data_IF_925022724535
#
_entry.id   IF_925022724535
#
_cell.length_a   1.000
_cell.length_b   1.000
_cell.length_c   1.000
_cell.angle_alpha   90.00
_cell.angle_beta   90.00
_cell.angle_gamma   90.00
#
_symmetry.space_group_name_H-M   'P 1'
#
loop_
_entity.id
_entity.type
_entity.pdbx_description
1 polymer ?
#
# COMPACT_ATOMS: atom_id res chain seq x y z
N UNK A 1 -18.72 -28.68 0.45
CA UNK A 1 -17.31 -28.71 0.55
C UNK A 1 -16.96 -27.59 -0.39
N UNK A 2 -16.63 -26.82 0.86
CA UNK A 2 -15.84 -25.71 1.05
C UNK A 2 -14.43 -25.70 1.33
N UNK A 3 -13.59 -24.89 1.09
CA UNK A 3 -12.21 -24.80 1.39
C UNK A 3 -10.88 -25.90 1.52
N UNK A 4 -11.00 -26.34 0.04
CA UNK A 4 -9.03 -27.01 0.13
C UNK A 4 -8.33 -25.64 0.59
N UNK A 5 -7.89 -25.90 2.03
CA UNK A 5 -6.55 -25.40 2.29
C UNK A 5 -5.17 -25.42 1.24
N UNK A 6 -5.52 -24.70 0.62
CA UNK A 6 -3.92 -24.76 -0.58
C UNK A 6 -2.85 -24.40 0.75
N UNK A 7 -1.82 -25.48 0.29
CA UNK A 7 -0.24 -25.41 1.34
C UNK A 7 0.41 -23.83 1.17
N UNK A 8 0.85 -23.59 2.23
CA UNK A 8 1.77 -22.86 2.27
C UNK A 8 2.72 -22.49 1.26
N UNK A 9 2.83 -21.77 0.44
CA UNK A 9 3.86 -20.81 -0.34
C UNK A 9 3.89 -19.70 0.03
N UNK A 10 5.23 -19.22 0.41
CA UNK A 10 5.30 -18.03 1.19
C UNK A 10 5.06 -16.63 0.60
N UNK A 11 4.01 -16.32 0.35
CA UNK A 11 3.28 -15.12 -0.50
C UNK A 11 2.38 -14.47 0.08
N UNK A 12 3.05 -13.25 0.82
CA UNK A 12 2.51 -12.23 1.50
C UNK A 12 1.41 -11.36 0.22
N UNK A 13 0.55 -10.81 0.01
CA UNK A 13 -0.37 -9.55 -0.58
C UNK A 13 -0.89 -9.05 0.92
N UNK A 14 -0.45 -7.30 0.42
CA UNK A 14 -1.14 -6.57 0.89
C UNK A 14 -1.69 -5.68 -0.21
N UNK A 15 -2.69 -4.64 0.94
CA UNK A 15 -3.64 -3.38 0.42
C UNK A 15 -2.59 -2.29 0.64
N UNK A 16 -2.33 -1.65 -0.67
CA UNK A 16 -2.17 -0.11 -0.62
C UNK A 16 -3.05 0.86 -0.93
N UNK A 17 -3.42 1.70 -0.49
CA UNK A 17 -4.09 3.15 -0.98
C UNK A 17 -3.36 3.96 -0.62
N UNK A 18 -3.52 5.56 -2.26
CA UNK A 18 -3.11 6.50 -2.17
C UNK A 18 -3.57 7.51 -1.71
N UNK A 19 -3.36 8.69 -0.76
CA UNK A 19 -3.83 9.87 -1.10
C UNK A 19 -3.49 11.07 -1.39
N UNK A 20 -3.50 11.97 -1.86
CA UNK A 20 -2.77 13.17 -2.09
C UNK A 20 -3.93 14.54 -1.21
N UNK A 21 -3.86 14.42 0.27
CA UNK A 21 -3.87 15.33 0.88
C UNK A 21 -6.15 15.84 0.66
N UNK A 22 -6.82 16.57 1.21
CA UNK A 22 -8.26 16.62 1.10
C UNK A 22 -8.18 17.59 0.18
N UNK A 23 -7.66 18.12 -0.64
CA UNK A 23 -7.59 18.82 -1.52
C UNK A 23 -7.29 17.84 -2.93
N UNK A 24 -6.70 16.99 -3.03
CA UNK A 24 -6.11 15.77 -4.01
C UNK A 24 -7.26 15.72 -4.93
N UNK A 25 -7.60 16.03 -6.32
CA UNK A 25 -8.47 15.78 -7.23
C UNK A 25 -8.87 14.03 -7.74
N UNK A 26 -9.66 13.39 -7.58
CA UNK A 26 -9.58 11.98 -8.32
C UNK A 26 -8.43 11.81 -9.42
N UNK A 27 -8.73 12.48 -10.18
CA UNK A 27 -7.65 11.70 -11.63
C UNK A 27 -5.86 12.20 -11.37
N UNK A 28 -5.62 13.49 -10.68
CA UNK A 28 -4.45 13.51 -9.76
C UNK A 28 -4.25 12.34 -9.04
N UNK A 29 -4.80 11.71 -8.43
CA UNK A 29 -4.74 10.30 -7.21
C UNK A 29 -4.81 9.07 -8.26
N UNK A 30 -5.16 9.14 -9.23
CA UNK A 30 -5.07 8.46 -10.25
C UNK A 30 -3.77 8.13 -11.05
N UNK A 31 -3.48 9.67 -11.37
CA UNK A 31 -2.20 9.29 -12.06
C UNK A 31 -0.92 9.21 -11.02
N UNK A 32 -0.86 9.69 -10.08
CA UNK A 32 -0.28 9.24 -8.80
C UNK A 32 -0.41 7.55 -8.37
N UNK A 33 -1.59 6.92 -8.47
CA UNK A 33 -1.79 5.21 -8.41
C UNK A 33 -1.46 4.98 -9.85
N UNK A 34 -0.77 5.20 -11.06
CA UNK A 34 -0.58 4.68 -12.07
C UNK A 34 1.39 4.98 -12.00
N UNK A 35 1.94 5.79 -11.53
CA UNK A 35 3.28 6.36 -11.26
C UNK A 35 3.70 4.93 -10.55
N UNK A 36 3.40 5.21 -9.18
CA UNK A 36 3.44 4.09 -8.19
C UNK A 36 3.81 2.73 -8.43
N UNK A 37 2.33 2.45 -9.08
CA UNK A 37 2.36 1.20 -9.55
C UNK A 37 3.90 0.49 -10.76
N UNK A 38 4.16 1.65 -11.27
CA UNK A 38 4.91 1.33 -12.34
C UNK A 38 6.29 1.61 -11.41
N UNK A 39 6.53 1.93 -10.93
CA UNK A 39 7.69 1.84 -9.50
C UNK A 39 7.32 0.86 -8.60
N UNK A 40 6.32 0.36 -8.52
CA UNK A 40 6.37 -0.72 -7.39
C UNK A 40 6.61 -2.20 -8.63
N UNK A 41 6.24 -2.13 -9.87
CA UNK A 41 6.66 -2.70 -10.85
C UNK A 41 7.87 -3.13 -11.55
N UNK A 42 8.87 -2.40 -10.90
CA UNK A 42 10.67 -2.54 -11.09
C UNK A 42 11.28 -3.51 -9.74
N UNK A 43 10.49 -3.59 -8.73
CA UNK A 43 10.60 -4.27 -7.31
C UNK A 43 10.73 -5.64 -8.02
N UNK A 44 11.18 -6.41 -7.75
CA UNK A 44 11.22 -7.93 -7.53
C UNK A 44 10.03 -8.42 -6.74
N UNK A 45 8.58 -8.29 -7.71
CA UNK A 45 7.48 -8.79 -6.69
C UNK A 45 6.58 -9.52 -7.98
N UNK A 46 6.02 -9.98 -7.22
CA UNK A 46 4.44 -10.97 -7.95
C UNK A 46 3.74 -10.71 -8.71
N UNK A 47 2.96 -9.74 -8.64
CA UNK A 47 2.29 -8.58 -9.41
C UNK A 47 1.79 -7.37 -7.92
N UNK A 48 1.41 -6.67 -9.30
CA UNK A 48 0.56 -5.49 -8.56
C UNK A 48 -0.88 -5.32 -9.65
N UNK A 49 -1.91 -5.19 -8.66
CA UNK A 49 -3.09 -5.25 -9.42
C UNK A 49 -4.32 -4.30 -8.80
N UNK A 50 -4.57 -3.48 -9.96
CA UNK A 50 -5.52 -2.46 -9.32
C UNK A 50 -6.80 -2.80 -9.00
N UNK A 51 -7.58 -2.48 -7.93
CA UNK A 51 -9.01 -2.82 -7.13
C UNK A 51 -9.49 -1.74 -7.31
N UNK A 52 -10.64 -1.70 -7.99
CA UNK A 52 -11.76 -0.61 -8.05
C UNK A 52 -12.32 -0.83 -6.13
N UNK A 53 -12.11 0.45 -5.63
CA UNK A 53 -12.32 0.95 -4.36
C UNK A 53 -13.53 0.98 -4.37
N UNK A 54 -14.28 -0.06 -3.41
CA UNK A 54 -15.77 0.90 -2.59
C UNK A 54 -15.48 1.03 -1.24
N UNK A 55 -15.55 2.80 -1.33
CA UNK A 55 -15.74 3.33 -0.46
C UNK A 55 -16.59 2.64 0.75
N UNK A 56 -16.08 3.04 2.11
CA UNK A 56 -16.84 2.48 3.18
C UNK A 56 -18.22 3.90 3.13
N UNK A 57 -19.13 3.26 3.18
CA UNK A 57 -20.25 3.88 3.18
C UNK A 57 -20.33 4.81 4.58
N UNK A 58 -20.12 6.19 4.42
CA UNK A 58 -19.94 7.15 5.37
C UNK A 58 -19.34 8.11 5.09
N UNK A 59 -17.81 8.04 4.40
CA UNK A 59 -16.80 8.96 3.93
C UNK A 59 -17.56 10.26 2.92
N UNK A 60 -17.67 11.40 4.17
CA UNK A 60 -18.35 12.65 3.56
C UNK A 60 -17.45 13.28 3.12
N UNK A 61 -17.55 13.60 1.72
CA UNK A 61 -16.70 14.09 0.88
C UNK A 61 -16.23 13.79 -0.24
N UNK A 62 -15.73 12.51 -0.70
CA UNK A 62 -15.53 11.99 -2.05
C UNK A 62 -16.70 11.18 -2.60
N UNK A 63 -16.76 11.55 -3.92
CA UNK A 63 -17.84 11.40 -5.00
C UNK A 63 -17.28 9.84 -5.51
N UNK A 64 -18.04 9.33 -5.89
CA UNK A 64 -17.79 8.02 -6.24
C UNK A 64 -16.88 8.13 -7.90
N UNK A 65 -16.19 6.85 -7.69
CA UNK A 65 -15.65 6.77 -8.79
C UNK A 65 -14.06 6.58 -9.11
N UNK A 66 -12.79 5.54 -8.19
CA UNK A 66 -11.73 5.23 -8.68
C UNK A 66 -10.84 6.57 -8.08
N UNK A 67 -9.66 6.58 -7.77
CA UNK A 67 -8.35 5.74 -8.07
C UNK A 67 -7.21 5.55 -7.08
N UNK A 68 -6.88 4.72 -6.57
CA UNK A 68 -5.63 4.33 -5.31
C UNK A 68 -5.54 3.31 -4.64
N UNK A 69 -6.68 2.50 -5.16
CA UNK A 69 -6.29 1.27 -4.31
C UNK A 69 -5.35 0.25 -5.50
N UNK A 70 -4.49 -0.83 -4.72
CA UNK A 70 -3.17 -1.60 -5.38
C UNK A 70 -3.40 -2.83 -4.42
N UNK A 71 -3.29 -4.19 -4.91
CA UNK A 71 -3.07 -5.22 -4.44
C UNK A 71 -2.04 -5.66 -5.03
N UNK A 72 -0.76 -6.10 -3.68
CA UNK A 72 0.87 -6.09 -4.44
C UNK A 72 1.02 -7.46 -3.86
N UNK A 73 1.47 -8.13 -4.59
CA UNK A 73 2.13 -9.67 -4.10
C UNK A 73 3.48 -9.74 -4.37
N UNK A 74 3.95 -10.90 -2.86
CA UNK A 74 5.92 -10.48 -2.94
C UNK A 74 5.87 -12.02 -2.55
N UNK A 75 7.08 -12.40 -3.09
CA UNK A 75 7.76 -13.42 -2.17
C UNK A 75 8.42 -13.17 -0.59
N UNK A 76 8.14 -13.89 0.17
CA UNK A 76 8.38 -13.04 1.65
C UNK A 76 10.10 -14.09 1.62
N UNK A 77 10.62 -13.25 2.22
CA UNK A 77 10.66 -11.95 3.37
C UNK A 77 11.17 -10.63 2.53
N UNK A 78 11.33 -10.80 1.64
CA UNK A 78 12.71 -9.68 0.86
C UNK A 78 11.62 -8.67 -0.10
N UNK A 79 10.46 -8.47 -0.35
CA UNK A 79 9.75 -8.28 -0.90
C UNK A 79 9.49 -6.64 -0.37
N UNK A 80 9.12 -6.97 1.12
CA UNK A 80 8.54 -5.90 2.22
C UNK A 80 8.75 -4.69 2.28
N UNK A 81 10.35 -4.69 2.72
CA UNK A 81 11.59 -3.99 3.30
C UNK A 81 11.68 -2.69 1.86
N UNK A 82 11.57 -3.69 0.75
CA UNK A 82 11.77 -3.03 -0.34
C UNK A 82 10.65 -2.07 -1.50
N UNK A 83 8.91 -2.54 -0.84
CA UNK A 83 8.22 -2.04 -1.35
C UNK A 83 8.05 -0.34 0.01
N UNK A 84 8.29 -0.58 1.02
CA UNK A 84 8.17 0.13 2.01
C UNK A 84 9.25 0.91 1.56
N UNK A 85 10.13 1.00 1.04
CA UNK A 85 11.60 2.13 1.41
C UNK A 85 10.71 2.40 -0.34
N UNK A 86 10.25 2.37 -0.86
CA UNK A 86 9.72 2.67 -2.48
C UNK A 86 8.52 4.32 -2.06
N UNK A 87 7.49 3.61 -1.18
CA UNK A 87 6.17 4.21 -1.03
C UNK A 87 7.10 5.35 -0.10
N UNK A 88 8.05 5.17 0.98
CA UNK A 88 8.92 6.49 1.63
C UNK A 88 9.65 7.02 1.03
N UNK A 89 9.98 6.79 -0.69
CA UNK A 89 10.14 7.46 -0.85
C UNK A 89 9.20 8.18 -1.96
N UNK A 90 8.21 7.39 -2.10
CA UNK A 90 7.11 8.43 -2.78
C UNK A 90 6.33 9.10 -2.38
N UNK A 91 6.27 9.44 -0.93
CA UNK A 91 5.59 9.71 0.12
C UNK A 91 6.24 11.21 0.20
N UNK A 92 7.59 10.77 0.31
CA UNK A 92 8.70 12.15 0.49
C UNK A 92 8.87 12.94 -1.01
N UNK A 93 8.30 12.70 -1.74
CA UNK A 93 8.63 13.59 -3.17
C UNK A 93 7.07 14.45 -3.37
N UNK A 94 5.98 14.75 -2.44
CA UNK A 94 5.43 15.35 -2.82
C UNK A 94 4.80 16.07 -1.41
N UNK A 95 4.17 17.40 -1.16
CA UNK A 95 3.17 17.67 -0.21
C UNK A 95 2.14 17.04 -0.08
N UNK A 96 1.55 16.69 0.94
CA UNK A 96 0.33 16.02 1.14
C UNK A 96 0.31 14.15 0.40
N UNK A 97 1.15 13.97 -0.04
CA UNK A 97 1.54 12.66 -0.42
C UNK A 97 0.68 11.42 0.83
N UNK A 98 0.10 10.48 0.91
CA UNK A 98 0.31 9.83 1.96
C UNK A 98 -0.44 8.25 1.43
N UNK A 99 0.32 7.33 1.67
CA UNK A 99 -0.42 5.83 1.55
C UNK A 99 -0.34 5.28 2.95
N UNK A 100 -1.47 4.32 2.62
CA UNK A 100 -2.33 3.54 3.67
C UNK A 100 -1.48 1.64 3.40
N UNK A 101 -0.95 0.95 4.00
CA UNK A 101 -0.67 0.01 3.92
C UNK A 101 -1.76 -1.02 4.61
N UNK A 102 -2.47 -1.86 4.36
CA UNK A 102 -2.95 -3.19 5.38
C UNK A 102 -2.40 -4.84 4.48
N UNK A 103 -1.83 -5.07 6.08
CA UNK A 103 -1.57 -6.91 5.95
C UNK A 103 -1.91 -7.42 7.16
N UNK A 104 -2.95 -8.55 6.77
CA UNK A 104 -3.27 -9.16 7.67
C UNK A 104 -3.91 -8.94 8.83
N UNK A 105 -4.63 -7.88 8.57
CA UNK A 105 -5.73 -6.72 9.65
C UNK A 105 -4.85 -6.14 10.16
N UNK A 106 -3.48 -5.31 10.07
CA UNK A 106 -2.22 -4.48 10.59
C UNK A 106 -2.60 -3.62 9.51
N UNK A 107 -2.38 -2.68 10.21
CA UNK A 107 -2.43 -0.80 9.46
C UNK A 107 -1.37 -0.19 9.32
N UNK A 108 -0.65 0.36 8.71
CA UNK A 108 0.18 1.01 8.42
C UNK A 108 -0.04 2.58 7.52
N UNK A 109 0.17 3.15 8.28
CA UNK A 109 0.10 4.68 7.77
C UNK A 109 1.34 5.30 7.65
N UNK A 110 1.72 5.75 6.01
CA UNK A 110 2.81 6.38 5.72
C UNK A 110 2.47 8.02 5.56
N UNK A 111 3.07 9.10 5.98
CA UNK A 111 2.71 10.34 5.54
C UNK A 111 4.02 10.84 5.43
N UNK A 112 4.28 12.13 4.75
CA UNK A 112 5.16 12.95 4.44
C UNK A 112 5.70 13.56 5.27
N UNK A 113 4.93 13.28 6.76
CA UNK A 113 5.70 14.28 7.92
C UNK A 113 6.62 13.88 8.93
N UNK A 114 7.06 12.53 8.79
CA UNK A 114 7.88 12.42 9.75
C UNK A 114 8.91 10.82 8.88
N UNK A 115 9.86 11.04 8.75
CA UNK A 115 11.18 9.90 8.49
C UNK A 115 11.44 8.97 9.43
N UNK A 116 11.77 9.71 10.70
CA UNK A 116 12.25 9.15 11.84
C UNK A 116 11.60 8.23 12.42
N UNK A 117 10.12 8.59 13.05
CA UNK A 117 9.41 7.89 13.82
C UNK A 117 8.36 7.03 13.15
N UNK A 118 8.44 7.03 11.66
CA UNK A 118 8.06 6.27 10.70
C UNK A 118 9.16 5.06 10.43
N UNK A 119 10.12 5.30 10.58
CA UNK A 119 11.44 3.85 10.49
C UNK A 119 10.48 2.80 11.66
N UNK A 120 10.83 3.29 12.62
CA UNK A 120 10.87 2.38 14.01
C UNK A 120 9.13 1.86 13.84
N UNK A 121 8.48 2.39 13.63
CA UNK A 121 6.86 1.74 13.16
C UNK A 121 7.04 0.89 11.91
N UNK A 122 7.44 1.19 11.21
CA UNK A 122 7.97 -0.11 9.87
C UNK A 122 8.92 -0.92 10.15
N UNK A 123 9.82 -0.51 10.81
CA UNK A 123 10.91 -2.14 11.28
C UNK A 123 9.97 -2.92 12.48
N UNK A 124 9.05 -2.34 13.03
CA UNK A 124 8.02 -2.81 14.68
C UNK A 124 7.06 -3.61 12.92
N UNK A 125 6.79 -3.16 12.39
CA UNK A 125 5.63 -3.85 11.28
C UNK A 125 5.98 -4.78 10.83
N UNK A 126 7.11 -4.46 10.47
CA UNK A 126 7.89 -5.48 9.25
C UNK A 126 8.11 -6.86 10.24
N UNK A 127 8.76 -6.79 11.97
CA UNK A 127 9.18 -7.77 12.46
C UNK A 127 7.76 -8.51 13.28
N UNK A 128 6.85 -7.96 12.96
CA UNK A 128 5.13 -8.70 13.55
C UNK A 128 4.78 -9.41 12.02
N UNK A 129 5.40 -9.36 11.02
CA UNK A 129 4.71 -10.11 9.72
C UNK A 129 5.74 -11.08 8.99
N UNK A 130 7.38 -10.61 9.40
CA UNK A 130 8.31 -11.57 8.98
C UNK A 130 8.10 -12.79 9.90
N UNK A 131 7.92 -12.90 11.05
CA UNK A 131 7.34 -14.30 11.99
C UNK A 131 6.08 -15.48 11.47
N UNK A 132 6.50 -16.89 11.54
CA UNK A 132 5.23 -17.58 10.15
C UNK A 132 4.59 -17.97 11.67
#
# INVERSE_FOLDING_TARGET
MEERRARSNGSASFRIEIGLGPWGLPEEVAQAAVLLRRDLLQLDILAVDAIPSTLPEGAKGVDVGTIGVMLVSLIEPVGITAVIDLISAWVGRGPGRSVKIELGGDVLEITGVSRADQRRLIDHWIERHAEP
#
